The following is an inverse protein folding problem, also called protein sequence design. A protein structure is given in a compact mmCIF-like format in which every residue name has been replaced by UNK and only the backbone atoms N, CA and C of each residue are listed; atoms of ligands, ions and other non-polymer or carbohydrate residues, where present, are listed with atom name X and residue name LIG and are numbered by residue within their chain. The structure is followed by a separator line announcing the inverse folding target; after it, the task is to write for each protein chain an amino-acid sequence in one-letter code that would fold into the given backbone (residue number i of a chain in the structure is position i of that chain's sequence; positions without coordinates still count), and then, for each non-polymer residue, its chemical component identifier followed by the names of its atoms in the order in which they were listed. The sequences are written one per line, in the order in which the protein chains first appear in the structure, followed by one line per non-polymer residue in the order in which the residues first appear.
data_IF_572016637527
#
_entry.id   IF_572016637527
#
_cell.length_a   1.000
_cell.length_b   1.000
_cell.length_c   1.000
_cell.angle_alpha   90.00
_cell.angle_beta   90.00
_cell.angle_gamma   90.00
#
_symmetry.space_group_name_H-M   'P 1'
#
loop_
_entity.id
_entity.type
_entity.pdbx_description
1 polymer ?
#
# COMPACT_ATOMS: atom_id res chain seq x y z
N UNK A 1 -8.24 -3.09 25.04
CA UNK A 1 -8.65 -2.79 24.03
C UNK A 1 -9.14 -1.53 23.06
N UNK A 2 -8.64 -1.14 21.79
CA UNK A 2 -8.75 -0.14 21.37
C UNK A 2 -10.42 -0.13 20.94
N UNK A 3 -10.99 0.82 20.97
CA UNK A 3 -12.37 1.38 21.16
C UNK A 3 -12.95 0.40 19.96
N UNK A 4 -12.70 0.66 18.62
CA UNK A 4 -12.64 -0.30 17.29
C UNK A 4 -13.16 -1.32 17.87
N UNK A 5 -12.44 -2.59 18.69
CA UNK A 5 -12.58 -3.61 18.66
C UNK A 5 -13.49 -4.17 19.38
N UNK A 6 -14.00 -3.36 20.23
CA UNK A 6 -15.05 -3.18 20.76
C UNK A 6 -16.41 -3.08 20.28
N UNK A 7 -16.78 -2.73 19.39
CA UNK A 7 -17.62 -1.93 18.28
C UNK A 7 -17.83 -2.99 17.24
N UNK A 8 -16.71 -3.67 17.16
CA UNK A 8 -17.07 -5.09 16.37
C UNK A 8 -16.52 -6.45 16.49
N UNK A 9 -16.90 -6.43 17.92
CA UNK A 9 -16.53 -7.93 18.64
C UNK A 9 -17.65 -8.45 18.35
N UNK A 10 -16.93 -10.29 18.10
CA UNK A 10 -17.93 -10.98 17.20
C UNK A 10 -18.60 -11.24 15.88
N UNK A 11 -17.91 -9.85 15.08
CA UNK A 11 -18.41 -9.70 13.83
C UNK A 11 -16.96 -9.93 12.71
N UNK A 12 -16.04 -9.79 13.32
CA UNK A 12 -14.40 -10.03 12.80
C UNK A 12 -14.02 -11.15 12.29
N UNK A 13 -13.37 -11.87 11.47
CA UNK A 13 -13.15 -13.28 10.92
C UNK A 13 -11.81 -13.01 12.06
N UNK A 14 -11.49 -14.43 12.63
CA UNK A 14 -9.67 -14.46 13.23
C UNK A 14 -8.81 -13.56 13.03
N UNK A 15 -8.58 -13.97 11.62
CA UNK A 15 -7.65 -13.06 10.94
C UNK A 15 -7.50 -11.97 10.59
N UNK A 16 -8.54 -10.96 11.10
CA UNK A 16 -8.90 -9.64 10.95
C UNK A 16 -8.48 -9.19 12.19
N UNK A 17 -8.67 -9.82 13.38
CA UNK A 17 -8.44 -9.68 14.73
C UNK A 17 -6.94 -9.38 14.87
N UNK A 18 -6.23 -10.77 14.14
CA UNK A 18 -4.78 -10.79 14.56
C UNK A 18 -4.38 -9.73 13.43
N UNK A 19 -4.94 -9.19 12.03
CA UNK A 19 -4.56 -8.14 11.55
C UNK A 19 -4.37 -6.93 11.93
N UNK A 20 -5.24 -6.66 12.50
CA UNK A 20 -5.56 -5.09 13.37
C UNK A 20 -4.25 -5.57 14.73
N UNK A 21 -4.52 -6.04 15.69
CA UNK A 21 -3.64 -6.28 16.46
C UNK A 21 -2.35 -5.84 16.06
N UNK A 22 -2.26 -6.66 15.12
CA UNK A 22 -0.37 -6.22 14.65
C UNK A 22 -0.08 -4.82 14.00
N UNK A 23 -1.08 -4.61 13.19
CA UNK A 23 -1.06 -3.27 12.29
C UNK A 23 -1.32 -2.21 13.86
N UNK A 24 -2.01 -1.81 14.54
CA UNK A 24 -2.05 -0.53 15.66
C UNK A 24 -0.66 -0.83 16.42
N UNK A 25 0.16 -1.82 16.42
CA UNK A 25 1.82 -1.73 16.48
C UNK A 25 2.41 -0.38 15.66
N UNK A 26 2.53 -0.44 14.37
CA UNK A 26 3.26 0.06 13.57
C UNK A 26 2.19 1.45 13.14
N UNK A 27 0.95 1.43 13.23
CA UNK A 27 -0.32 2.54 12.66
C UNK A 27 -1.26 2.56 13.60
N UNK A 28 -0.83 3.04 14.63
CA UNK A 28 -2.18 3.20 15.72
C UNK A 28 -3.14 4.54 15.24
N UNK A 29 -4.06 4.21 16.37
CA UNK A 29 -4.89 5.72 16.68
C UNK A 29 -4.60 7.04 16.39
N UNK A 30 -2.98 7.01 17.45
CA UNK A 30 -2.80 7.86 18.13
C UNK A 30 -1.72 8.99 16.57
N UNK A 31 -1.52 7.48 15.52
CA UNK A 31 -0.85 8.37 14.06
C UNK A 31 -1.17 9.94 14.11
N UNK A 32 -2.07 10.47 14.05
CA UNK A 32 -2.67 11.79 14.21
C UNK A 32 -1.93 12.58 14.62
N UNK A 33 -1.08 12.55 15.31
CA UNK A 33 -0.32 13.09 16.50
C UNK A 33 0.71 13.50 16.29
N UNK A 34 1.07 12.85 14.90
CA UNK A 34 2.61 12.39 14.52
C UNK A 34 2.73 13.53 13.47
N UNK A 35 3.78 14.08 13.12
CA UNK A 35 4.29 15.25 12.19
C UNK A 35 3.92 14.11 10.70
N UNK A 36 3.72 14.76 9.82
CA UNK A 36 2.98 13.94 8.17
C UNK A 36 4.21 13.42 7.38
N UNK A 37 5.39 13.89 8.07
CA UNK A 37 6.60 12.66 7.48
C UNK A 37 6.49 11.27 8.19
N UNK A 38 6.24 11.71 9.35
CA UNK A 38 6.28 10.42 10.52
C UNK A 38 5.13 9.32 9.89
N UNK A 39 4.07 10.21 9.86
CA UNK A 39 2.92 9.32 9.31
C UNK A 39 3.03 8.71 8.38
N UNK A 40 3.73 9.12 7.52
CA UNK A 40 4.10 8.61 6.22
C UNK A 40 4.95 7.60 6.09
N UNK A 41 6.17 7.32 6.81
CA UNK A 41 7.04 6.51 7.39
C UNK A 41 6.47 5.66 7.82
N UNK A 42 5.29 5.73 8.85
CA UNK A 42 4.46 4.57 9.80
C UNK A 42 4.27 3.56 8.50
N UNK A 43 3.21 4.77 8.01
CA UNK A 43 2.04 3.99 7.20
C UNK A 43 3.18 2.82 5.73
N UNK A 44 3.88 3.51 5.16
CA UNK A 44 5.18 2.82 4.41
C UNK A 44 5.31 1.03 5.39
N UNK A 45 6.01 1.53 6.35
CA UNK A 45 6.64 0.44 7.39
C UNK A 45 5.29 -0.87 7.47
N UNK A 46 3.91 -0.09 8.09
CA UNK A 46 2.99 -1.02 7.99
C UNK A 46 2.91 -1.86 6.43
N UNK A 47 2.48 -1.03 5.21
CA UNK A 47 2.29 -1.93 4.03
C UNK A 47 3.78 -3.13 3.66
N UNK A 48 4.59 -2.26 3.90
CA UNK A 48 6.25 -3.45 4.33
C UNK A 48 5.65 -4.75 4.61
N UNK A 49 5.37 -4.85 5.91
CA UNK A 49 5.26 -5.40 7.03
C UNK A 49 3.86 -6.44 6.59
N UNK A 50 3.31 -6.45 5.48
CA UNK A 50 2.27 -7.26 5.50
C UNK A 50 2.37 -7.53 4.01
N UNK A 51 3.32 -6.99 3.27
CA UNK A 51 3.21 -6.99 1.94
C UNK A 51 3.92 -8.71 1.67
N UNK A 52 2.97 -9.26 0.11
CA UNK A 52 3.24 -10.25 -0.13
C UNK A 52 4.59 -10.73 -1.11
N UNK A 53 5.31 -11.33 -1.75
CA UNK A 53 6.19 -11.39 -2.49
C UNK A 53 5.51 -11.00 -4.07
N UNK A 54 6.39 -10.57 -4.87
CA UNK A 54 5.74 -10.96 -6.32
C UNK A 54 5.43 -11.91 -6.80
N UNK A 55 4.59 -11.99 -7.98
CA UNK A 55 4.52 -13.11 -8.82
C UNK A 55 5.87 -13.12 -9.92
N UNK A 56 5.88 -14.60 -10.03
CA UNK A 56 6.81 -14.84 -11.12
C UNK A 56 6.81 -14.29 -12.10
N UNK A 57 7.87 -14.21 -13.03
CA UNK A 57 8.18 -13.33 -14.55
C UNK A 57 7.58 -12.07 -14.62
N UNK A 58 7.35 -11.11 -13.46
CA UNK A 58 7.14 -9.54 -13.42
C UNK A 58 8.56 -8.84 -13.71
N UNK A 59 8.14 -8.29 -14.76
CA UNK A 59 9.34 -7.46 -14.94
C UNK A 59 9.02 -6.11 -13.77
N UNK A 60 9.62 -5.19 -12.80
CA UNK A 60 9.06 -4.00 -12.49
C UNK A 60 10.43 -2.93 -12.39
N UNK A 61 10.02 -1.98 -12.57
CA UNK A 61 10.87 -0.93 -12.88
C UNK A 61 10.29 0.84 -12.81
N UNK A 62 11.28 1.72 -12.18
CA UNK A 62 10.68 2.59 -11.74
C UNK A 62 11.02 3.72 -13.19
N UNK A 63 9.72 4.71 -13.42
CA UNK A 63 10.15 5.91 -14.36
C UNK A 63 9.52 7.11 -13.94
N UNK A 64 9.81 8.57 -14.55
CA UNK A 64 8.89 9.57 -14.45
C UNK A 64 8.38 9.44 -15.45
N UNK A 65 7.25 10.50 -15.26
CA UNK A 65 7.10 11.27 -16.86
C UNK A 65 6.17 12.64 -16.45
N UNK A 66 6.22 13.31 -17.33
CA UNK A 66 5.96 14.89 -17.09
C UNK A 66 4.82 15.12 -16.67
N UNK A 67 4.41 16.02 -15.83
CA UNK A 67 3.18 16.58 -15.50
C UNK A 67 3.35 17.96 -15.29
N UNK A 68 2.14 18.87 -14.76
CA UNK A 68 2.12 19.91 -14.53
C UNK A 68 2.78 20.90 -13.54
N UNK A 69 2.76 20.14 -12.64
CA UNK A 69 3.27 21.08 -11.78
C UNK A 69 5.59 19.87 -11.39
N UNK A 70 5.95 19.21 -12.89
CA UNK A 70 7.00 18.54 -12.47
C UNK A 70 6.64 17.48 -12.75
N UNK A 71 7.91 16.52 -13.24
CA UNK A 71 7.80 15.15 -13.09
C UNK A 71 7.05 14.49 -12.12
N UNK A 72 6.37 13.43 -12.47
CA UNK A 72 5.73 12.45 -11.52
C UNK A 72 6.47 10.69 -11.54
N UNK A 73 6.72 10.63 -10.98
CA UNK A 73 7.22 9.47 -10.48
C UNK A 73 6.32 8.02 -10.61
N UNK A 74 6.69 7.07 -11.55
CA UNK A 74 5.49 6.26 -11.53
C UNK A 74 6.48 4.53 -11.58
N UNK A 75 5.67 3.56 -11.02
CA UNK A 75 6.28 1.81 -10.91
C UNK A 75 5.16 1.26 -12.47
N UNK A 76 6.19 0.47 -13.32
CA UNK A 76 5.75 -0.11 -14.56
C UNK A 76 5.66 -1.82 -14.07
N UNK A 77 4.57 -2.43 -14.03
CA UNK A 77 4.64 -3.49 -14.00
C UNK A 77 4.18 -4.37 -15.10
N UNK A 78 5.22 -5.21 -15.73
CA UNK A 78 4.93 -5.78 -17.06
C UNK A 78 5.23 -7.26 -16.55
N UNK A 79 4.07 -7.82 -16.84
CA UNK A 79 4.09 -9.53 -16.96
C UNK A 79 4.89 -10.48 -17.96
N UNK A 80 4.89 -11.24 -17.97
CA UNK A 80 5.80 -12.19 -19.65
C UNK A 80 4.47 -12.26 -20.01
N UNK A 81 4.70 -12.16 -20.94
CA UNK A 81 3.52 -12.63 -22.49
C UNK A 81 4.00 -11.37 -23.93
N UNK A 82 3.52 -11.69 -24.57
CA UNK A 82 3.24 -10.95 -25.82
C UNK A 82 2.06 -10.76 -26.43
N UNK A 83 2.58 -9.99 -27.62
CA UNK A 83 1.20 -9.24 -28.07
C UNK A 83 0.77 -7.86 -27.11
N UNK A 84 -0.07 -7.36 -28.05
CA UNK A 84 -1.18 -6.34 -26.60
C UNK A 84 -1.67 -6.68 -25.75
N UNK A 85 -1.65 -5.93 -24.50
CA UNK A 85 -2.11 -5.74 -23.22
C UNK A 85 -2.86 -4.83 -22.89
N UNK A 86 -3.90 -4.92 -22.41
CA UNK A 86 -4.67 -3.72 -21.91
C UNK A 86 -3.71 -2.89 -20.87
N UNK A 87 -3.77 -1.52 -20.65
CA UNK A 87 -3.22 -0.89 -19.73
C UNK A 87 -4.33 -1.04 -17.76
N UNK A 88 -3.98 -0.76 -17.25
CA UNK A 88 -4.17 -0.18 -15.84
C UNK A 88 -3.06 0.91 -15.71
N UNK A 89 -3.97 1.74 -15.16
CA UNK A 89 -3.23 3.20 -13.91
C UNK A 89 -4.09 3.30 -12.66
N UNK A 90 -2.96 2.51 -11.52
CA UNK A 90 -3.01 2.52 -10.40
C UNK A 90 -3.09 3.28 -9.43
N UNK A 91 -3.94 4.04 -8.79
CA UNK A 91 -3.18 5.51 -8.19
C UNK A 91 -3.75 5.20 -6.39
N UNK A 92 -3.07 5.01 -5.71
CA UNK A 92 -2.52 4.30 -4.35
C UNK A 92 -3.81 5.24 -3.51
N UNK A 93 -3.90 4.27 -2.74
CA UNK A 93 -4.52 5.04 -1.26
C UNK A 93 -4.04 5.61 -0.28
N UNK A 94 -4.58 6.10 0.81
CA UNK A 94 -3.74 6.81 2.17
C UNK A 94 -4.25 8.03 2.25
N UNK A 95 -5.29 8.33 1.30
CA UNK A 95 -6.07 10.03 1.96
C UNK A 95 -5.64 11.28 1.52
N UNK A 96 -4.81 11.05 0.30
CA UNK A 96 -4.06 12.20 -0.29
C UNK A 96 -2.86 12.58 0.87
N UNK A 97 -2.52 11.78 1.79
CA UNK A 97 -1.61 12.26 2.84
C UNK A 97 -0.52 11.74 2.19
N UNK A 98 -0.95 9.64 2.92
CA UNK A 98 0.04 8.67 3.00
C UNK A 98 -0.02 7.89 1.79
N UNK A 99 0.97 7.24 1.57
CA UNK A 99 1.46 6.56 0.33
C UNK A 99 2.25 6.63 -0.24
N UNK A 100 3.29 6.14 -0.87
CA UNK A 100 3.88 5.76 -2.30
C UNK A 100 3.96 4.81 -3.05
N UNK A 101 5.04 4.89 -4.21
CA UNK A 101 5.30 3.39 -4.73
C UNK A 101 5.15 1.95 -3.97
N UNK A 102 6.04 2.04 -3.00
CA UNK A 102 6.37 0.25 -1.80
C UNK A 102 5.32 0.36 -1.35
N UNK A 103 5.00 1.35 -0.98
CA UNK A 103 3.22 0.90 -0.09
C UNK A 103 2.23 0.53 -0.45
N UNK A 104 2.19 -0.07 -1.67
CA UNK A 104 1.42 -0.51 -2.94
C UNK A 104 2.06 -1.23 -3.84
N UNK A 105 3.42 -1.77 -3.69
CA UNK A 105 3.95 -2.24 -4.60
C UNK A 105 3.50 -4.42 -4.64
N UNK A 106 3.27 -4.53 -3.51
CA UNK A 106 2.51 -6.17 -3.84
C UNK A 106 1.48 -6.28 -4.49
N UNK A 107 0.48 -5.27 -4.09
CA UNK A 107 -1.00 -4.97 -4.61
C UNK A 107 -1.01 -4.77 -6.20
N UNK A 108 0.22 -3.87 -6.81
CA UNK A 108 0.39 -3.88 -8.04
C UNK A 108 1.11 -4.54 -8.52
N UNK A 109 1.89 -5.42 -8.22
CA UNK A 109 1.99 -6.82 -8.55
C UNK A 109 1.33 -8.09 -8.72
N UNK A 110 0.33 -8.37 -7.91
CA UNK A 110 -0.39 -9.09 -8.11
C UNK A 110 -1.82 -9.22 -8.64
N UNK A 111 -1.79 -7.65 -9.39
CA UNK A 111 -2.94 -6.86 -10.85
C UNK A 111 -2.24 -7.51 -12.05
N UNK A 112 -0.96 -6.92 -11.73
CA UNK A 112 0.07 -7.04 -13.46
C UNK A 112 -0.51 -8.83 -13.93
#
# INVERSE_FOLDING_TARGET
MTTAMENYAGRLAPGMVEYLTRADELFSHTAVDMTVEDQRSAFTALCRAFAGPHPQGLSVHDETVPGPHGDIAIRIYRPVGEGAMAGLVYFHGGGWVVGDLDSHDDHCAWMA
#
